data_IF_812385601391
#
_entry.id   IF_812385601391
#
_cell.length_a   1.000
_cell.length_b   1.000
_cell.length_c   1.000
_cell.angle_alpha   90.00
_cell.angle_beta   90.00
_cell.angle_gamma   90.00
#
_symmetry.space_group_name_H-M   'P 1'
#
loop_
_entity.id
_entity.type
_entity.pdbx_description
1 polymer ?
#
# COMPACT_ATOMS: atom_id res chain seq x y z
N UNK A 1 -9.95 19.74 -0.48
CA UNK A 1 -10.68 18.66 -0.38
C UNK A 1 -10.23 17.55 -1.39
N UNK A 2 -9.12 17.66 -1.88
CA UNK A 2 -8.25 16.56 -2.56
C UNK A 2 -8.24 15.28 -1.80
N UNK A 3 -7.39 15.50 -0.59
CA UNK A 3 -7.11 14.22 0.19
C UNK A 3 -7.77 13.05 0.63
N UNK A 4 -9.22 13.28 0.93
CA UNK A 4 -10.06 12.32 1.51
C UNK A 4 -10.40 11.31 0.27
N UNK A 5 -10.19 12.01 -1.15
CA UNK A 5 -11.14 10.78 -2.28
C UNK A 5 -9.89 10.07 -2.41
N UNK A 6 -8.20 10.43 -2.25
CA UNK A 6 -7.13 9.93 -2.58
C UNK A 6 -6.96 8.73 -1.69
N UNK A 7 -7.31 8.90 -0.35
CA UNK A 7 -7.80 7.84 0.67
C UNK A 7 -8.63 6.60 0.53
N UNK A 8 -9.77 6.96 0.47
CA UNK A 8 -10.51 6.23 0.04
C UNK A 8 -10.49 5.30 -1.38
N UNK A 9 -9.24 5.39 -2.15
CA UNK A 9 -9.15 4.73 -3.26
C UNK A 9 -8.26 3.63 -3.09
N UNK A 10 -7.21 4.76 -2.59
CA UNK A 10 -5.93 3.66 -1.53
C UNK A 10 -6.33 2.26 -0.86
N UNK A 11 -7.55 2.80 0.11
CA UNK A 11 -7.74 1.84 0.68
C UNK A 11 -8.61 0.92 0.04
N UNK A 12 -9.42 0.97 -0.80
CA UNK A 12 -10.07 0.01 -1.43
C UNK A 12 -8.87 -0.87 -2.15
N UNK A 13 -8.38 -0.23 -3.01
CA UNK A 13 -7.37 -1.17 -3.59
C UNK A 13 -6.53 -1.77 -2.60
N UNK A 14 -6.07 -1.28 -1.91
CA UNK A 14 -5.36 -2.56 -0.75
C UNK A 14 -6.57 -3.75 0.32
N UNK A 15 -7.12 -3.27 -0.17
CA UNK A 15 -8.38 -4.39 0.52
C UNK A 15 -9.04 -4.94 -0.38
N UNK A 16 -9.00 -4.98 -1.82
CA UNK A 16 -9.21 -6.00 -3.09
C UNK A 16 -7.67 -7.21 -2.97
N UNK A 17 -6.50 -5.89 -2.96
CA UNK A 17 -5.44 -6.88 -3.12
C UNK A 17 -4.86 -7.68 -1.99
N UNK A 18 -5.41 -7.11 -0.71
CA UNK A 18 -5.19 -8.06 0.22
C UNK A 18 -6.12 -9.73 0.14
N UNK A 19 -7.11 -9.09 -0.50
CA UNK A 19 -8.00 -10.33 -0.70
C UNK A 19 -7.71 -11.46 -1.46
N UNK A 20 -7.20 -10.49 -2.71
CA UNK A 20 -6.64 -11.53 -3.40
C UNK A 20 -5.28 -12.27 -3.38
N UNK A 21 -4.45 -11.66 -2.62
CA UNK A 21 -3.50 -12.22 -1.91
C UNK A 21 -3.89 -13.57 -1.33
N UNK A 22 -4.93 -13.50 -0.19
CA UNK A 22 -4.94 -14.24 0.92
C UNK A 22 -5.76 -15.68 -0.02
N UNK A 23 -7.22 -14.81 -1.22
CA UNK A 23 -7.46 -16.02 -1.87
C UNK A 23 -6.17 -17.40 -2.43
N UNK A 24 -4.99 -16.60 -3.49
CA UNK A 24 -3.59 -16.98 -3.08
C UNK A 24 -3.22 -18.25 -2.48
N UNK A 25 -3.30 -17.46 -1.33
CA UNK A 25 -2.31 -18.36 0.37
C UNK A 25 -3.33 -19.52 0.02
N UNK A 26 -4.66 -19.24 0.17
CA UNK A 26 -6.01 -20.22 0.87
C UNK A 26 -6.20 -21.40 -0.38
N UNK A 27 -5.62 -21.40 -1.92
CA UNK A 27 -5.72 -21.87 -2.52
C UNK A 27 -4.50 -22.91 -2.45
N UNK A 28 -3.62 -22.58 -1.32
CA UNK A 28 -2.21 -23.52 -1.44
C UNK A 28 -1.19 -22.83 -1.99
N UNK A 29 -1.09 -21.71 -3.10
CA UNK A 29 -0.13 -21.35 -3.90
C UNK A 29 0.69 -20.50 -2.87
N UNK A 30 1.85 -20.85 -2.42
CA UNK A 30 2.54 -20.10 -1.78
C UNK A 30 3.54 -18.82 -2.23
N UNK A 31 3.09 -18.09 -2.88
CA UNK A 31 3.89 -16.94 -3.66
C UNK A 31 5.23 -16.92 -3.11
N UNK A 32 6.23 -16.83 -3.85
CA UNK A 32 7.96 -16.80 -2.94
C UNK A 32 8.59 -14.95 -3.30
N UNK A 33 7.07 -14.31 -2.43
CA UNK A 33 6.43 -13.07 -2.09
C UNK A 33 5.87 -12.35 -1.47
N UNK A 34 6.55 -11.58 -0.79
CA UNK A 34 5.04 -11.05 0.58
C UNK A 34 3.90 -10.38 -0.23
N UNK A 35 3.39 -10.25 0.66
CA UNK A 35 1.85 -9.44 0.44
C UNK A 35 2.33 -7.61 -0.55
N UNK A 36 3.71 -6.87 0.25
CA UNK A 36 4.33 -5.80 -0.63
C UNK A 36 5.15 -6.45 -1.84
N UNK A 37 5.43 -6.80 -1.87
CA UNK A 37 5.68 -7.56 -3.46
C UNK A 37 4.91 -7.66 -4.25
N UNK A 38 4.13 -8.47 -4.27
CA UNK A 38 2.43 -8.74 -4.86
C UNK A 38 1.74 -7.67 -5.05
N UNK A 39 1.26 -6.90 -4.36
CA UNK A 39 1.01 -5.36 -4.38
C UNK A 39 1.40 -4.68 -5.35
N UNK A 40 2.66 -4.23 -5.76
CA UNK A 40 3.59 -3.92 -6.27
C UNK A 40 3.94 -4.40 -7.33
N UNK A 41 3.92 -5.65 -7.63
CA UNK A 41 3.81 -6.19 -8.93
C UNK A 41 2.77 -6.13 -9.66
N UNK A 42 1.62 -6.01 -9.44
CA UNK A 42 0.10 -6.54 -9.68
C UNK A 42 -0.65 -5.61 -9.54
N UNK A 43 -0.70 -4.07 -8.90
CA UNK A 43 -1.11 -3.14 -8.72
C UNK A 43 -0.32 -2.01 -8.54
N UNK A 44 1.37 -1.46 -8.77
CA UNK A 44 2.19 -0.59 -8.84
C UNK A 44 1.11 0.80 -9.53
N UNK A 45 0.95 0.29 -11.27
CA UNK A 45 0.24 1.32 -12.04
C UNK A 45 -1.04 2.43 -11.40
N UNK A 46 -1.90 1.52 -11.00
CA UNK A 46 -3.04 1.52 -10.42
C UNK A 46 -2.96 2.74 -8.79
N UNK A 47 -1.99 2.27 -7.64
CA UNK A 47 -1.62 2.49 -6.49
C UNK A 47 -0.88 3.70 -7.24
N UNK A 48 0.14 3.83 -7.72
CA UNK A 48 0.67 5.17 -8.36
C UNK A 48 -0.45 6.06 -8.71
N UNK A 49 -1.13 5.70 -9.76
CA UNK A 49 -2.47 6.84 -9.95
C UNK A 49 -3.54 6.93 -9.15
N UNK A 50 -3.49 6.10 -7.85
CA UNK A 50 -4.46 6.60 -6.81
C UNK A 50 -3.50 7.91 -6.02
N UNK A 51 -2.39 7.71 -5.83
CA UNK A 51 -1.35 8.59 -4.93
C UNK A 51 -1.52 9.30 -5.58
N UNK A 52 -2.14 9.96 -7.62
CA UNK A 52 -2.31 11.15 -7.89
C UNK A 52 -0.64 11.65 -8.25
N UNK A 53 -0.76 10.43 -9.40
CA UNK A 53 1.14 9.87 -10.24
C UNK A 53 2.11 10.80 -9.38
N UNK A 54 2.07 10.24 -7.96
CA UNK A 54 3.43 10.48 -7.08
C UNK A 54 4.36 10.20 -7.88
N UNK A 55 5.79 10.90 -7.83
CA UNK A 55 6.77 10.31 -8.40
C UNK A 55 7.65 9.37 -7.79
N UNK A 56 7.17 7.97 -7.68
CA UNK A 56 8.07 7.14 -6.31
C UNK A 56 7.70 6.15 -7.39
N UNK A 57 9.29 5.12 -7.47
CA UNK A 57 9.29 4.31 -8.35
C UNK A 57 8.85 2.93 -7.53
N UNK A 58 9.34 1.69 -8.44
CA UNK A 58 8.65 0.53 -7.76
C UNK A 58 9.23 0.26 -6.20
N UNK A 59 10.65 0.38 -6.11
CA UNK A 59 10.85 -0.33 -5.19
C UNK A 59 11.13 0.62 -3.66
N UNK A 60 10.52 2.16 -4.14
CA UNK A 60 9.95 3.17 -3.17
C UNK A 60 9.44 2.78 -2.30
N UNK A 61 7.49 2.47 -3.17
CA UNK A 61 6.48 2.49 -2.72
C UNK A 61 6.38 0.40 -2.18
N UNK A 62 7.01 -0.32 -2.62
CA UNK A 62 7.66 -1.62 -2.08
C UNK A 62 8.07 -1.50 -1.03
N UNK A 63 8.97 -0.82 -0.44
CA UNK A 63 9.40 -0.36 1.08
C UNK A 63 9.15 0.50 1.99
N UNK A 64 7.96 1.27 1.15
CA UNK A 64 6.62 1.90 2.04
C UNK A 64 6.00 0.84 2.53
N UNK A 65 5.49 0.00 1.72
CA UNK A 65 4.52 -0.82 1.78
C UNK A 65 4.91 -1.96 2.81
N UNK A 66 5.91 -2.87 2.84
CA UNK A 66 7.05 -3.58 3.80
C UNK A 66 6.69 -2.88 5.19
N UNK A 67 7.50 -1.37 5.33
CA UNK A 67 7.40 -0.52 6.28
C UNK A 67 6.22 -0.55 7.48
N UNK A 68 5.52 -0.40 6.40
CA UNK A 68 3.88 0.02 7.02
C UNK A 68 2.98 -1.43 7.50
N UNK A 69 3.45 -2.26 6.88
CA UNK A 69 2.79 -3.77 7.45
C UNK A 69 3.62 -3.60 8.25
N UNK A 70 5.15 -3.80 8.28
CA UNK A 70 5.65 -4.39 9.94
C UNK A 70 5.28 -3.47 11.01
N UNK A 71 4.86 -2.16 10.63
CA UNK A 71 4.12 -1.04 11.72
C UNK A 71 3.12 -1.87 12.24
N UNK A 72 2.26 -1.80 11.44
CA UNK A 72 1.05 -2.28 11.68
C UNK A 72 1.00 -3.84 12.21
N UNK A 73 1.88 -4.98 11.89
CA UNK A 73 2.03 -6.09 12.39
C UNK A 73 2.32 -6.03 14.01
N UNK A 74 3.24 -5.42 14.24
CA UNK A 74 3.56 -4.56 15.79
C UNK A 74 2.87 -3.86 16.68
N UNK A 75 1.62 -3.70 15.95
CA UNK A 75 0.68 -2.70 16.28
C UNK A 75 -0.51 -3.41 16.69
N UNK A 76 -0.82 -4.87 16.22
CA UNK A 76 -1.43 -5.49 16.53
C UNK A 76 -3.21 -5.41 16.95
N UNK A 77 -3.96 -4.54 15.54
CA UNK A 77 -5.46 -4.07 16.00
C UNK A 77 -6.35 -4.82 15.44
N UNK A 78 -7.25 -5.93 16.22
CA UNK A 78 -8.28 -6.23 15.69
C UNK A 78 -9.10 -5.68 14.56
N UNK A 79 -9.34 -6.97 13.91
CA UNK A 79 -10.63 -6.46 12.55
C UNK A 79 -11.01 -4.93 12.20
N UNK A 80 -10.61 -4.22 11.00
CA UNK A 80 -11.18 -3.43 10.58
C UNK A 80 -10.33 -2.12 10.57
N UNK A 81 -9.14 -2.14 10.88
CA UNK A 81 -8.06 -0.97 10.70
C UNK A 81 -7.23 -1.05 9.53
N UNK A 82 -6.63 -1.95 9.09
CA UNK A 82 -5.87 -2.37 8.29
C UNK A 82 -5.61 -1.30 7.15
N UNK A 83 -6.71 -1.47 6.29
CA UNK A 83 -6.25 -0.55 5.36
C UNK A 83 -6.62 0.60 4.96
N UNK A 84 -7.32 1.57 6.29
CA UNK A 84 -7.29 2.61 6.37
C UNK A 84 -5.66 3.32 6.74
N UNK A 85 -5.49 3.15 8.34
CA UNK A 85 -4.00 2.46 8.61
C UNK A 85 -3.14 2.90 7.78
N UNK A 86 -3.30 1.88 6.72
CA UNK A 86 -2.05 1.66 5.62
C UNK A 86 -2.55 2.86 4.72
N UNK A 87 -3.72 3.28 3.94
CA UNK A 87 -4.03 4.06 3.42
C UNK A 87 -3.27 6.18 3.93
N UNK A 88 -3.55 5.67 5.44
CA UNK A 88 -3.30 7.01 6.24
C UNK A 88 -1.41 7.13 6.12
N UNK A 89 -1.10 6.24 6.18
CA UNK A 89 0.47 6.36 6.75
C UNK A 89 1.25 6.23 4.80
N UNK A 90 0.88 5.37 4.07
CA UNK A 90 1.29 5.64 2.40
C UNK A 90 0.99 7.00 2.32
N UNK A 91 0.09 7.76 2.45
CA UNK A 91 -0.80 9.46 1.74
C UNK A 91 0.65 9.87 2.50
N UNK A 92 0.61 9.76 4.24
CA UNK A 92 1.69 10.66 4.34
C UNK A 92 2.97 10.59 3.75
N UNK A 93 3.27 9.56 3.53
CA UNK A 93 4.70 8.71 3.41
C UNK A 93 5.40 9.39 2.45
N UNK A 94 4.37 9.50 1.72
CA UNK A 94 4.22 9.99 0.09
C UNK A 94 4.24 11.36 -0.35
N UNK A 95 3.52 12.08 0.75
CA UNK A 95 4.15 13.26 0.65
C UNK A 95 4.95 14.35 1.09
N UNK A 96 5.68 13.00 2.03
CA UNK A 96 7.20 13.71 2.81
C UNK A 96 7.86 13.05 1.16
N UNK A 97 7.85 11.63 0.92
CA UNK A 97 8.53 11.40 -0.74
C UNK A 97 8.93 12.57 -1.64
N UNK A 98 7.40 12.96 -1.72
CA UNK A 98 7.25 13.60 -3.17
C UNK A 98 8.18 15.41 -2.62
N UNK A 99 8.03 15.37 -1.51
CA UNK A 99 8.39 16.99 -1.21
C UNK A 99 10.71 16.97 -1.42
N UNK A 100 10.96 16.10 -1.01
CA UNK A 100 12.66 15.83 -0.78
C UNK A 100 13.63 16.05 -2.22
N UNK A 101 13.03 16.29 -3.26
CA UNK A 101 14.20 17.05 -4.55
C UNK A 101 13.79 18.20 -4.93
N UNK A 102 14.32 19.19 -4.35
CA UNK A 102 15.48 20.03 -5.00
C UNK A 102 16.55 19.93 -5.12
N UNK A 103 17.12 19.48 -6.99
CA UNK A 103 18.37 19.64 -7.33
C UNK A 103 18.66 21.21 -7.52
#
# INVERSE_FOLDING_TARGET
MRTRNTHRHVRALLEETDNAYQILIDAGENPNIDFAGYACQTYFARLKRALGHADITFHQLEGVLRRVMQEHHAVRAEGHGWADFMASVITAEIANVSVSEPV
#
